data_IF_447279891819
#
_entry.id   IF_447279891819
#
_cell.length_a   1.000
_cell.length_b   1.000
_cell.length_c   1.000
_cell.angle_alpha   90.00
_cell.angle_beta   90.00
_cell.angle_gamma   90.00
#
_symmetry.space_group_name_H-M   'P 1'
#
loop_
_entity.id
_entity.type
_entity.pdbx_description
1 polymer ?
#
# COMPACT_ATOMS: atom_id res chain seq x y z
N UNK A 1 19.30 -3.79 12.42
CA UNK A 1 18.13 -3.79 11.45
C UNK A 1 17.84 -3.32 9.99
N UNK A 2 17.08 -3.58 9.64
CA UNK A 2 16.83 -3.14 8.21
C UNK A 2 17.66 -1.99 7.58
N UNK A 3 17.83 -0.85 8.66
CA UNK A 3 18.33 0.16 8.25
C UNK A 3 19.84 0.52 8.52
N UNK A 4 20.34 -0.80 9.17
CA UNK A 4 21.70 -0.91 9.23
C UNK A 4 22.23 -1.26 7.51
N UNK A 5 21.16 -1.83 6.57
CA UNK A 5 21.87 -2.36 5.13
C UNK A 5 21.77 -1.19 4.27
N UNK A 6 21.24 -0.01 4.74
CA UNK A 6 20.51 1.43 4.01
C UNK A 6 21.97 1.60 2.89
N UNK A 7 23.46 1.67 3.68
CA UNK A 7 24.71 1.74 2.21
C UNK A 7 25.30 0.49 2.04
N UNK A 8 24.69 -1.04 1.61
CA UNK A 8 25.45 -1.74 1.31
C UNK A 8 24.69 -1.59 0.32
N UNK A 9 25.69 -3.02 -1.17
CA UNK A 9 24.92 -2.79 -2.38
C UNK A 9 23.79 -4.03 -2.35
N UNK A 10 22.96 -3.66 -2.77
CA UNK A 10 21.57 -4.78 -2.76
C UNK A 10 21.13 -5.27 -4.08
N UNK A 11 22.05 -5.63 -5.04
CA UNK A 11 21.89 -5.97 -5.74
C UNK A 11 20.45 -6.84 -6.09
N UNK A 12 20.34 -7.73 -5.43
CA UNK A 12 19.57 -8.98 -5.62
C UNK A 12 18.19 -8.56 -4.84
N UNK A 13 17.67 -7.28 -4.30
CA UNK A 13 16.87 -6.78 -4.06
C UNK A 13 15.57 -6.53 -5.48
N UNK A 14 14.41 -6.78 -4.67
CA UNK A 14 13.68 -6.96 -6.26
C UNK A 14 13.71 -5.65 -6.90
N UNK A 15 13.15 -4.32 -6.36
CA UNK A 15 13.51 -3.32 -7.14
C UNK A 15 14.72 -3.24 -7.96
N UNK A 16 15.90 -3.25 -7.49
CA UNK A 16 16.67 -3.37 -8.43
C UNK A 16 16.89 -4.15 -9.11
N UNK A 17 16.48 -5.11 -9.42
CA UNK A 17 16.27 -6.59 -10.63
C UNK A 17 15.33 -6.25 -11.48
N UNK A 18 14.39 -5.53 -10.80
CA UNK A 18 12.93 -5.11 -12.10
C UNK A 18 13.87 -3.58 -12.79
N UNK A 19 14.18 -2.94 -12.28
CA UNK A 19 15.57 -1.81 -12.37
C UNK A 19 15.61 -1.91 -13.48
N UNK A 20 16.78 -3.04 -13.45
CA UNK A 20 17.76 -3.70 -14.61
C UNK A 20 17.21 -3.85 -15.51
N UNK A 21 15.96 -4.41 -15.59
CA UNK A 21 15.03 -5.38 -16.28
C UNK A 21 14.15 -4.30 -17.48
N UNK A 22 14.50 -2.82 -16.91
CA UNK A 22 13.27 -1.53 -17.83
C UNK A 22 12.43 -1.39 -16.96
N UNK A 23 12.44 -2.32 -16.04
CA UNK A 23 10.99 -1.37 -15.39
C UNK A 23 10.98 -0.16 -14.02
N UNK A 24 9.89 0.51 -14.44
CA UNK A 24 9.72 1.69 -13.80
C UNK A 24 9.59 0.99 -11.89
N UNK A 25 10.19 0.56 -11.00
CA UNK A 25 10.03 0.56 -9.81
C UNK A 25 9.46 1.40 -8.80
N UNK A 26 8.32 1.67 -7.96
CA UNK A 26 8.33 2.43 -7.39
C UNK A 26 7.78 1.72 -5.95
N UNK A 27 7.66 2.33 -4.54
CA UNK A 27 7.30 2.30 -3.30
C UNK A 27 6.30 3.13 -2.50
N UNK A 28 5.48 2.63 -2.05
CA UNK A 28 4.07 3.50 -1.57
C UNK A 28 4.27 2.77 0.31
N UNK A 29 4.21 4.12 0.76
CA UNK A 29 3.84 3.64 2.63
C UNK A 29 3.11 4.95 2.72
N UNK A 30 1.77 4.63 2.76
CA UNK A 30 0.77 5.75 3.61
C UNK A 30 0.92 6.30 5.23
N UNK A 31 2.38 5.87 5.63
CA UNK A 31 2.80 6.77 6.74
C UNK A 31 3.83 7.94 6.56
N UNK A 32 4.14 8.76 7.12
CA UNK A 32 5.19 9.62 6.95
C UNK A 32 6.58 9.53 6.23
N UNK A 33 6.87 9.66 5.71
CA UNK A 33 7.80 9.56 4.58
C UNK A 33 9.06 8.86 4.96
N UNK A 34 9.96 9.07 6.23
CA UNK A 34 10.95 8.91 7.40
C UNK A 34 10.44 8.05 8.16
N UNK A 35 9.40 7.35 8.62
CA UNK A 35 9.16 6.07 9.21
C UNK A 35 10.23 4.71 8.67
N UNK A 36 10.41 4.40 10.23
CA UNK A 36 11.41 3.55 9.93
C UNK A 36 12.70 3.55 8.96
N UNK A 37 12.73 5.06 8.79
CA UNK A 37 14.08 5.32 7.42
C UNK A 37 14.03 4.51 6.88
N UNK A 38 12.47 4.43 6.36
CA UNK A 38 12.27 3.73 4.78
C UNK A 38 13.26 4.73 3.56
N UNK A 39 12.87 6.54 3.85
CA UNK A 39 13.46 7.13 2.90
C UNK A 39 14.94 6.68 2.75
N UNK A 40 15.42 5.83 3.44
CA UNK A 40 17.02 5.60 3.23
C UNK A 40 17.22 3.93 2.54
N UNK A 41 16.55 3.11 3.34
CA UNK A 41 16.12 1.81 2.92
C UNK A 41 15.80 1.33 1.61
N UNK A 42 14.55 1.99 0.91
CA UNK A 42 14.04 1.51 0.15
C UNK A 42 14.56 2.20 -1.40
N UNK A 43 15.05 3.90 -0.97
CA UNK A 43 15.68 3.86 -2.57
C UNK A 43 16.88 2.92 -2.93
N UNK A 44 17.98 2.76 -1.54
CA UNK A 44 18.77 1.57 -1.82
C UNK A 44 18.61 -0.04 -2.30
N UNK A 45 17.14 0.07 -2.34
CA UNK A 45 16.63 -1.49 -2.34
C UNK A 45 15.82 -1.30 -4.17
N UNK A 46 16.28 0.14 -4.67
CA UNK A 46 15.99 0.20 -6.23
C UNK A 46 14.44 0.70 -6.30
N UNK A 47 13.97 1.46 -5.22
CA UNK A 47 12.77 1.84 -5.59
C UNK A 47 12.59 3.60 -5.39
N UNK A 48 11.67 4.28 -6.09
CA UNK A 48 11.35 5.56 -5.92
C UNK A 48 10.30 5.69 -4.94
N UNK A 49 10.82 5.73 -3.71
CA UNK A 49 10.27 5.48 -2.49
C UNK A 49 9.23 6.97 -2.42
N UNK A 50 7.71 6.92 -1.96
CA UNK A 50 6.92 7.65 -1.94
C UNK A 50 6.26 7.45 -0.17
N UNK A 51 6.09 8.44 0.74
CA UNK A 51 5.67 8.44 2.00
C UNK A 51 4.50 9.76 1.84
N UNK A 52 3.97 9.89 2.80
CA UNK A 52 2.90 10.91 3.40
C UNK A 52 4.18 12.43 3.93
N UNK A 53 4.09 13.29 2.90
CA UNK A 53 4.92 14.76 3.14
C UNK A 53 6.05 14.75 2.20
N UNK A 54 6.47 13.54 0.99
CA UNK A 54 7.11 13.37 0.09
C UNK A 54 6.33 12.28 -1.31
N UNK A 55 5.86 13.14 -2.00
CA UNK A 55 5.24 12.68 -3.35
C UNK A 55 4.16 11.47 -2.95
N UNK A 56 3.72 11.52 -1.88
CA UNK A 56 2.22 10.71 -1.51
C UNK A 56 1.49 11.74 -0.64
N UNK A 57 0.56 11.85 -0.89
CA UNK A 57 -0.56 12.79 -0.28
C UNK A 57 -1.82 12.00 0.72
N UNK A 58 -2.10 12.64 1.75
CA UNK A 58 -3.27 11.66 2.59
C UNK A 58 -3.95 12.33 3.06
N UNK A 59 -5.03 12.18 3.78
CA UNK A 59 -5.93 12.90 4.31
C UNK A 59 -5.14 13.59 5.48
N UNK A 60 -4.77 14.58 6.33
CA UNK A 60 -4.20 14.78 7.46
C UNK A 60 -5.58 14.98 8.61
N UNK A 61 -6.15 14.56 9.20
CA UNK A 61 -7.02 14.18 9.91
C UNK A 61 -6.71 14.51 11.31
N UNK A 62 -5.21 13.76 11.43
CA UNK A 62 -4.92 13.31 13.13
C UNK A 62 -5.56 12.05 12.73
N UNK A 63 -6.37 11.24 12.28
CA UNK A 63 -6.33 9.85 12.29
C UNK A 63 -5.57 8.87 12.56
N UNK A 64 -5.30 7.66 12.72
CA UNK A 64 -4.76 6.89 12.57
C UNK A 64 -5.35 5.21 12.44
N UNK A 65 -4.82 3.88 11.87
CA UNK A 65 -4.08 4.34 10.35
C UNK A 65 -4.51 5.08 9.68
N UNK A 66 -3.70 5.40 8.84
CA UNK A 66 -4.26 6.34 7.22
C UNK A 66 -5.22 5.05 6.61
N UNK A 67 -5.61 5.05 5.12
CA UNK A 67 -6.37 4.70 4.29
C UNK A 67 -5.37 3.67 3.34
N UNK A 68 -5.26 2.62 3.01
CA UNK A 68 -4.96 2.01 1.91
C UNK A 68 -5.62 2.22 0.58
N UNK A 69 -7.01 2.28 0.52
CA UNK A 69 -7.49 2.78 -0.88
C UNK A 69 -7.34 4.06 -1.05
N UNK A 70 -6.56 5.22 0.21
CA UNK A 70 -6.39 6.30 -0.27
C UNK A 70 -4.96 6.37 -0.94
N UNK A 71 -4.36 5.87 -0.33
CA UNK A 71 -3.00 5.69 -1.23
C UNK A 71 -2.63 4.84 -2.48
N UNK A 72 -4.04 4.05 -3.21
CA UNK A 72 -3.93 3.48 -3.97
C UNK A 72 -4.13 4.62 -4.99
N UNK A 73 -5.57 5.25 -4.81
CA UNK A 73 -6.19 5.90 -5.29
C UNK A 73 -5.18 7.18 -5.78
N UNK A 74 -4.51 7.62 -4.88
CA UNK A 74 -3.33 9.10 -5.17
C UNK A 74 -2.03 8.55 -5.83
N UNK A 75 -1.65 7.34 -6.08
CA UNK A 75 -0.54 6.78 -6.75
C UNK A 75 -0.68 5.93 -8.07
N UNK A 76 -1.90 4.82 -8.21
CA UNK A 76 -1.92 4.51 -9.53
C UNK A 76 -1.79 4.94 -10.62
N UNK A 77 -2.23 6.03 -11.31
CA UNK A 77 -1.46 6.76 -12.30
C UNK A 77 -0.42 6.80 -12.60
N UNK A 78 0.45 6.49 -11.45
CA UNK A 78 2.04 7.02 -11.66
C UNK A 78 2.64 6.06 -12.46
N UNK A 79 2.28 4.77 -12.20
CA UNK A 79 2.96 3.86 -13.23
C UNK A 79 1.45 2.88 -14.60
N UNK A 80 0.23 3.09 -14.25
CA UNK A 80 -0.52 2.54 -15.35
C UNK A 80 -0.57 3.60 -16.29
N UNK A 81 -0.33 4.83 -16.22
CA UNK A 81 -0.69 5.27 -17.54
C UNK A 81 0.38 5.27 -18.43
N UNK A 82 1.99 5.28 -17.50
CA UNK A 82 3.37 4.77 -18.50
C UNK A 82 2.81 3.52 -19.14
N UNK A 83 2.82 2.68 -18.68
CA UNK A 83 2.43 1.34 -19.24
C UNK A 83 1.78 1.49 -20.55
N UNK A 84 0.15 1.81 -20.44
CA UNK A 84 -0.54 2.19 -21.47
C UNK A 84 -0.34 3.08 -22.49
N UNK A 85 0.55 3.83 -22.16
CA UNK A 85 0.94 5.06 -22.75
C UNK A 85 2.35 4.33 -23.86
N UNK A 86 3.07 3.56 -23.46
CA UNK A 86 4.29 3.68 -24.07
C UNK A 86 5.03 2.08 -24.38
N UNK A 87 4.45 1.11 -22.99
CA UNK A 87 4.44 0.14 -23.00
C UNK A 87 5.72 -0.41 -21.96
N UNK A 88 5.95 0.61 -20.73
CA UNK A 88 6.95 0.45 -19.75
C UNK A 88 6.62 -0.07 -18.85
N UNK A 89 7.07 -1.46 -18.71
CA UNK A 89 6.88 -2.32 -17.75
C UNK A 89 7.07 -1.69 -16.18
N UNK A 90 5.90 -2.21 -15.04
CA UNK A 90 6.58 -1.44 -13.65
C UNK A 90 5.82 -2.64 -12.68
N UNK A 91 7.12 -2.41 -11.40
CA UNK A 91 7.08 -2.99 -10.27
C UNK A 91 6.58 -1.87 -9.40
N UNK A 92 6.00 -2.25 -8.56
CA UNK A 92 5.04 -1.17 -7.67
C UNK A 92 5.12 -2.21 -6.34
N UNK A 93 5.62 -1.74 -4.75
CA UNK A 93 5.57 -2.37 -3.53
C UNK A 93 4.34 -0.97 -2.61
N UNK A 94 3.31 -2.15 -2.02
CA UNK A 94 2.48 -1.28 -1.47
C UNK A 94 2.97 -1.73 -0.10
N UNK A 95 3.27 -0.85 1.16
CA UNK A 95 3.12 -1.24 2.44
C UNK A 95 2.31 -0.41 3.01
N UNK A 96 1.07 -1.62 2.92
CA UNK A 96 -0.20 -1.00 3.56
C UNK A 96 -0.46 -0.97 5.42
N UNK A 97 -1.33 -0.36 6.09
CA UNK A 97 -1.40 0.25 7.46
C UNK A 97 -2.72 0.08 8.11
N UNK A 98 -3.86 -0.09 7.06
CA UNK A 98 -5.23 0.25 7.42
C UNK A 98 -5.80 -1.00 8.47
N UNK A 99 -5.26 -2.77 8.37
CA UNK A 99 -5.36 -3.02 9.04
C UNK A 99 -4.42 -3.84 10.80
N UNK A 100 -3.71 -2.41 10.64
CA UNK A 100 -2.44 -2.35 11.94
C UNK A 100 -3.15 -2.52 12.89
N UNK A 101 -2.65 -3.46 14.07
CA UNK A 101 -3.83 -3.93 15.54
C UNK A 101 -4.17 -2.52 16.51
N UNK A 102 -4.76 -3.37 17.58
CA UNK A 102 -5.52 -2.17 18.14
C UNK A 102 -6.61 -2.04 17.77
N UNK A 103 -7.68 -3.04 17.53
CA UNK A 103 -8.84 -3.42 17.07
C UNK A 103 -9.91 -3.23 17.84
N UNK A 104 -10.25 -1.49 17.58
CA UNK A 104 -11.69 -1.08 18.86
C UNK A 104 -12.29 0.20 17.60
N UNK A 105 -13.04 0.75 18.32
CA UNK A 105 -13.91 2.01 17.58
C UNK A 105 -12.66 2.93 17.70
N UNK A 106 -11.59 3.56 18.53
CA UNK A 106 -11.05 4.03 18.07
C UNK A 106 -9.78 4.50 16.98
N UNK A 107 -10.15 2.85 16.31
CA UNK A 107 -9.12 2.88 14.97
C UNK A 107 -9.79 3.56 13.84
N UNK A 108 -9.27 4.43 12.85
CA UNK A 108 -9.65 5.25 12.58
C UNK A 108 -10.73 4.53 10.72
N UNK A 109 -9.88 2.83 10.37
CA UNK A 109 -10.54 2.54 9.72
C UNK A 109 -11.61 1.53 9.90
N UNK A 110 -11.10 1.08 11.05
CA UNK A 110 -12.53 0.51 11.94
C UNK A 110 -13.74 1.53 12.17
N UNK A 111 -13.34 2.84 12.73
CA UNK A 111 -14.77 3.62 12.63
C UNK A 111 -15.35 4.02 11.18
N UNK A 112 -14.50 4.13 10.41
CA UNK A 112 -14.90 4.18 8.86
C UNK A 112 -15.76 2.87 8.11
N UNK A 113 -15.57 1.77 8.49
CA UNK A 113 -16.20 0.55 8.19
C UNK A 113 -17.21 -0.12 8.85
N UNK A 114 -17.70 0.93 10.12
CA UNK A 114 -18.06 0.18 11.32
C UNK A 114 -19.41 0.19 11.03
N UNK A 115 -20.32 0.14 10.14
CA UNK A 115 -21.51 -0.29 9.38
C UNK A 115 -21.45 -1.15 8.79
N UNK A 116 -20.54 -1.44 7.67
CA UNK A 116 -20.65 -2.39 7.19
C UNK A 116 -20.48 -3.78 7.93
N UNK A 117 -19.04 -3.73 9.05
CA UNK A 117 -19.09 -5.19 9.60
C UNK A 117 -19.43 -5.72 10.41
N UNK A 118 -20.49 -4.52 10.76
CA UNK A 118 -21.68 -4.62 11.74
C UNK A 118 -22.61 -5.34 11.37
N UNK A 119 -22.88 -4.68 10.03
CA UNK A 119 -24.13 -5.41 9.29
C UNK A 119 -23.82 -6.73 9.16
N UNK A 120 -22.60 -7.11 8.52
CA UNK A 120 -22.53 -8.85 8.18
C UNK A 120 -21.88 -9.55 9.17
N UNK A 121 -21.58 -8.31 10.59
CA UNK A 121 -21.33 -10.10 11.85
C UNK A 121 -22.00 -9.41 12.74
N UNK A 122 -23.46 -9.18 13.22
CA UNK A 122 -24.19 -8.41 13.99
C UNK A 122 -23.99 -9.23 15.45
N UNK A 123 -23.70 -10.17 15.09
CA UNK A 123 -23.31 -11.51 16.67
C UNK A 123 -22.22 -11.22 17.34
N UNK A 124 -20.84 -10.71 16.19
CA UNK A 124 -19.66 -10.80 16.88
C UNK A 124 -19.38 -9.72 17.81
N UNK A 125 -18.20 -9.89 18.58
CA UNK A 125 -17.31 -8.98 19.75
C UNK A 125 -17.21 -8.10 18.97
N UNK A 126 -17.70 -7.13 19.51
CA UNK A 126 -16.74 -5.45 19.06
C UNK A 126 -15.41 -5.34 18.40
N UNK A 127 -14.41 -6.35 19.32
CA UNK A 127 -13.44 -6.62 18.87
C UNK A 127 -13.11 -7.01 17.57
N UNK A 128 -13.96 -8.88 16.94
CA UNK A 128 -14.22 -9.05 15.89
C UNK A 128 -14.43 -8.35 14.88
N UNK A 129 -15.64 -7.26 14.92
CA UNK A 129 -16.58 -6.42 14.36
C UNK A 129 -15.31 -5.09 13.91
N UNK A 130 -14.52 -4.77 15.10
CA UNK A 130 -13.46 -3.64 14.43
C UNK A 130 -12.20 -4.13 13.56
N UNK A 131 -11.92 -5.55 14.33
CA UNK A 131 -10.82 -6.09 13.09
C UNK A 131 -11.42 -6.40 11.76
N UNK A 132 -13.02 -6.56 11.34
CA UNK A 132 -13.14 -7.09 10.14
C UNK A 132 -13.73 -5.62 9.88
N UNK A 133 -13.87 -4.72 10.10
CA UNK A 133 -14.19 -3.20 9.51
C UNK A 133 -12.63 -2.62 9.51
N UNK A 134 -11.76 -2.83 9.93
CA UNK A 134 -10.11 -2.61 9.57
C UNK A 134 -9.48 -2.80 7.92
N UNK A 135 -9.74 -4.60 8.10
CA UNK A 135 -9.77 -5.03 7.46
C UNK A 135 -10.35 -4.72 5.63
N UNK A 136 -11.54 -4.18 6.42
CA UNK A 136 -12.82 -3.87 4.60
C UNK A 136 -11.60 -2.63 3.83
N UNK A 137 -11.14 -2.22 4.45
CA UNK A 137 -10.45 -0.84 3.83
C UNK A 137 -9.32 -1.60 2.99
N UNK A 138 -8.31 -2.68 3.36
CA UNK A 138 -7.69 -3.19 2.38
C UNK A 138 -7.94 -3.57 1.27
N UNK A 139 -9.44 -4.44 1.59
CA UNK A 139 -9.91 -4.96 0.66
C UNK A 139 -10.96 -4.39 -0.28
N UNK A 140 -11.40 -2.95 0.19
CA UNK A 140 -11.45 -1.51 -1.22
C UNK A 140 -10.64 -1.30 -1.53
N UNK A 141 -9.32 -1.23 -1.29
CA UNK A 141 -8.03 -0.83 -1.75
C UNK A 141 -7.64 -1.57 -3.08
N UNK A 142 -7.61 -2.95 -2.81
CA UNK A 142 -7.37 -4.06 -3.77
C UNK A 142 -8.35 -4.44 -4.90
N UNK A 143 -9.96 -3.98 -4.66
CA UNK A 143 -10.85 -3.84 -5.64
C UNK A 143 -10.56 -2.41 -6.17
N UNK A 144 -10.55 -1.56 -5.37
CA UNK A 144 -10.01 -0.52 -6.59
C UNK A 144 -8.89 -0.95 -7.44
N UNK A 145 -7.71 -1.48 -6.79
CA UNK A 145 -6.73 -1.70 -7.84
C UNK A 145 -6.86 -2.67 -8.64
N UNK A 146 -7.74 -3.60 -8.80
CA UNK A 146 -8.11 -4.69 -9.78
C UNK A 146 -8.81 -3.76 -10.65
N UNK A 147 -10.07 -3.19 -10.62
CA UNK A 147 -10.95 -2.55 -11.20
C UNK A 147 -10.47 -1.40 -12.36
N UNK A 148 -9.13 -0.92 -11.52
CA UNK A 148 -8.81 0.29 -12.23
C UNK A 148 -7.63 -0.53 -13.22
N UNK A 149 -7.23 -1.72 -13.07
CA UNK A 149 -6.16 -2.71 -13.68
C UNK A 149 -7.10 -3.03 -15.37
N UNK A 150 -7.99 -3.83 -14.60
CA UNK A 150 -9.53 -4.22 -15.90
C UNK A 150 -9.70 -2.79 -16.45
N UNK A 151 -9.55 -1.94 -16.16
CA UNK A 151 -10.37 -0.07 -17.13
C UNK A 151 -9.67 0.14 -17.85
N UNK A 152 -7.79 -0.39 -17.46
CA UNK A 152 -6.78 0.19 -18.48
C UNK A 152 -6.79 -0.90 -19.50
N UNK A 153 -7.28 -2.25 -19.31
CA UNK A 153 -6.78 -3.71 -20.25
C UNK A 153 -5.81 -4.07 -19.81
N UNK A 154 -5.11 -3.98 -18.61
CA UNK A 154 -3.64 -4.90 -18.34
C UNK A 154 -3.89 -5.95 -17.43
N UNK A 155 -5.37 -5.83 -16.69
CA UNK A 155 -5.36 -7.46 -15.57
C UNK A 155 -4.77 -8.50 -15.84
N UNK A 156 -4.82 -8.45 -17.39
CA UNK A 156 -4.18 -9.88 -17.40
C UNK A 156 -2.80 -9.73 -18.05
N UNK A 157 -1.77 -8.97 -18.35
CA UNK A 157 -0.62 -8.77 -17.99
C UNK A 157 -0.15 -8.66 -16.24
N UNK A 158 -0.99 -8.18 -15.22
CA UNK A 158 -0.41 -7.85 -14.32
C UNK A 158 -0.79 -9.01 -13.08
N UNK A 159 0.64 -9.47 -12.26
CA UNK A 159 0.96 -10.18 -10.85
C UNK A 159 0.55 -9.38 -9.85
N UNK A 160 -0.07 -9.65 -9.33
CA UNK A 160 -0.62 -9.45 -7.77
C UNK A 160 -0.10 -10.51 -6.71
N UNK A 161 0.77 -9.64 -5.83
CA UNK A 161 1.38 -10.98 -4.90
C UNK A 161 0.96 -9.96 -3.54
N UNK A 162 0.13 -10.85 -2.87
CA UNK A 162 -0.33 -10.33 -1.28
C UNK A 162 0.85 -11.08 -0.41
N UNK A 163 1.31 -10.00 0.94
CA UNK A 163 1.92 -11.15 1.99
C UNK A 163 1.82 -10.56 3.12
N UNK A 164 1.60 -10.88 4.12
CA UNK A 164 1.83 -10.53 5.44
C UNK A 164 3.34 -10.15 5.99
N UNK A 165 3.55 -8.67 6.45
CA UNK A 165 4.42 -8.40 7.26
C UNK A 165 5.01 -9.25 8.32
N UNK A 166 4.23 -9.46 8.83
CA UNK A 166 4.66 -10.25 10.15
C UNK A 166 3.16 -11.04 10.69
N UNK A 167 2.66 -11.99 11.79
CA UNK A 167 1.69 -12.73 12.17
C UNK A 167 0.98 -11.69 13.11
#
# INVERSE_FOLDING_TARGET
SFYATANNSMPFALGNQFRALGYTTAAYHNNIYNYYRRDKTHPNLGYDYQGQGNGLQLTEDGSWPYSDLEMIQNTITQYIDAYVQNGTPFHTYYMTVSGHGGYGWGHAMAAKNRAKAQAAYPNASPQVQAYVAANLELENALTYLVNALEQAGIAGDTVICLAADHY
#
